data_IF_402904395011
#
_entry.id   IF_402904395011
#
_cell.length_a   1.000
_cell.length_b   1.000
_cell.length_c   1.000
_cell.angle_alpha   90.00
_cell.angle_beta   90.00
_cell.angle_gamma   90.00
#
_symmetry.space_group_name_H-M   'P 1'
#
loop_
_entity.id
_entity.type
_entity.pdbx_description
1 polymer ?
#
# COMPACT_ATOMS: atom_id res chain seq x y z
N UNK A 1 -2.87 -17.27 -1.36
CA UNK A 1 -3.84 -16.44 -2.18
C UNK A 1 -5.63 -17.01 -1.93
N UNK A 2 -6.02 -18.45 -2.18
CA UNK A 2 -6.96 -18.39 -1.37
C UNK A 2 -7.47 -18.00 -0.13
N UNK A 3 -6.88 -18.10 0.84
CA UNK A 3 -7.05 -17.54 2.11
C UNK A 3 -7.39 -16.32 2.53
N UNK A 4 -7.12 -15.43 1.41
CA UNK A 4 -6.91 -13.95 1.49
C UNK A 4 -8.29 -13.87 1.02
N UNK A 5 -8.65 -14.12 -0.38
CA UNK A 5 -10.04 -14.18 -1.16
C UNK A 5 -10.78 -14.10 -0.14
N UNK A 6 -10.69 -15.63 0.85
CA UNK A 6 -11.79 -15.78 1.59
C UNK A 6 -12.80 -14.82 2.74
N UNK A 7 -11.26 -13.73 2.91
CA UNK A 7 -11.32 -13.23 3.93
C UNK A 7 -11.88 -11.20 3.18
N UNK A 8 -11.37 -11.47 2.14
CA UNK A 8 -11.93 -10.07 1.47
C UNK A 8 -13.43 -10.20 1.10
N UNK A 9 -13.89 -11.13 1.03
CA UNK A 9 -15.30 -11.33 0.60
C UNK A 9 -16.28 -11.43 1.37
N UNK A 10 -15.58 -11.12 2.81
CA UNK A 10 -16.38 -10.63 4.05
C UNK A 10 -17.34 -9.42 4.02
N UNK A 11 -18.51 -9.04 4.13
CA UNK A 11 -18.98 -7.92 4.22
C UNK A 11 -18.52 -6.80 4.75
N UNK A 12 -17.80 -7.24 5.69
CA UNK A 12 -16.89 -6.27 6.91
C UNK A 12 -15.66 -5.77 6.20
N UNK A 13 -15.03 -6.58 5.92
CA UNK A 13 -13.62 -6.16 4.97
C UNK A 13 -13.97 -5.13 3.66
N UNK A 14 -13.11 -4.14 4.81
CA UNK A 14 -13.26 -2.54 3.40
C UNK A 14 -11.65 -2.39 3.23
N UNK A 15 -10.74 -2.34 4.13
CA UNK A 15 -9.63 -2.08 3.74
C UNK A 15 -8.82 -3.04 3.81
N UNK A 16 -7.92 -3.29 3.19
CA UNK A 16 -6.27 -4.31 3.10
C UNK A 16 -4.86 -3.12 3.44
N UNK A 17 -4.94 -3.76 4.70
CA UNK A 17 -3.40 -2.70 4.89
C UNK A 17 -2.33 -3.60 4.77
N UNK A 18 -1.88 -3.35 3.63
CA UNK A 18 -0.52 -3.95 2.76
C UNK A 18 0.69 -3.48 3.20
N UNK A 19 1.79 -4.63 4.02
CA UNK A 19 2.99 -3.84 4.01
C UNK A 19 3.72 -3.93 2.93
N UNK A 20 4.59 -3.33 2.32
CA UNK A 20 5.51 -3.38 0.93
C UNK A 20 6.40 -2.46 0.88
N UNK A 21 8.01 -3.56 1.29
CA UNK A 21 8.30 -4.67 1.65
C UNK A 21 7.79 -5.18 3.45
N UNK A 22 7.38 -6.29 3.33
CA UNK A 22 7.07 -6.92 4.52
C UNK A 22 7.64 -6.92 5.80
N UNK A 23 7.71 -5.97 6.35
CA UNK A 23 7.74 -6.44 8.61
C UNK A 23 6.83 -7.08 8.89
N UNK A 24 7.60 -7.84 9.51
CA UNK A 24 9.28 -8.43 9.84
C UNK A 24 9.82 -9.26 9.00
N UNK A 25 9.65 -9.85 8.17
CA UNK A 25 9.71 -11.06 7.39
C UNK A 25 11.03 -10.66 6.21
N UNK A 26 10.75 -9.40 5.98
CA UNK A 26 11.67 -8.73 4.62
C UNK A 26 11.12 -8.82 3.29
N UNK A 27 10.06 -9.77 3.07
CA UNK A 27 9.18 -10.13 1.78
C UNK A 27 9.20 -8.82 0.92
N UNK A 28 10.08 -9.08 -0.40
CA UNK A 28 9.44 -7.96 -1.49
C UNK A 28 8.30 -8.75 -2.56
N UNK A 29 7.23 -8.38 -2.12
CA UNK A 29 6.10 -8.51 -3.09
C UNK A 29 6.12 -8.64 -4.53
N UNK A 30 6.28 -10.20 -5.42
CA UNK A 30 6.32 -10.30 -6.68
C UNK A 30 5.28 -9.36 -7.91
N UNK A 31 5.60 -9.16 -8.54
CA UNK A 31 4.28 -8.19 -9.30
C UNK A 31 3.15 -9.27 -9.97
N UNK A 32 3.08 -10.44 -9.86
CA UNK A 32 2.09 -11.16 -9.73
C UNK A 32 1.39 -11.41 -8.77
N UNK A 33 2.15 -11.52 -7.91
CA UNK A 33 1.14 -11.45 -6.09
C UNK A 33 0.67 -10.32 -5.54
N UNK A 34 1.48 -9.20 -6.22
CA UNK A 34 0.62 -7.82 -6.13
C UNK A 34 -0.57 -7.69 -7.20
N UNK A 35 -0.36 -7.67 -8.64
CA UNK A 35 -1.45 -7.82 -9.34
C UNK A 35 -2.51 -9.07 -9.12
N UNK A 36 -2.38 -9.82 -8.42
CA UNK A 36 -3.42 -10.86 -7.97
C UNK A 36 -4.43 -10.07 -6.80
N UNK A 37 -3.34 -9.42 -5.78
CA UNK A 37 -4.03 -8.99 -4.47
C UNK A 37 -5.06 -7.62 -5.26
N UNK A 38 -4.34 -7.07 -5.77
CA UNK A 38 -5.32 -5.68 -6.35
C UNK A 38 -6.42 -6.18 -7.02
N UNK A 39 -6.27 -7.28 -8.01
CA UNK A 39 -7.38 -7.85 -8.68
C UNK A 39 -8.97 -8.21 -7.43
N UNK A 40 -8.13 -9.16 -6.73
CA UNK A 40 -8.96 -9.63 -5.01
C UNK A 40 -9.44 -8.51 -4.61
N UNK A 41 -8.82 -7.22 -4.50
CA UNK A 41 -9.51 -6.16 -3.47
C UNK A 41 -10.34 -5.98 -4.66
N UNK A 42 -10.06 -5.35 -5.85
CA UNK A 42 -11.25 -4.73 -6.67
C UNK A 42 -12.52 -5.69 -7.01
N UNK A 43 -12.61 -6.86 -6.67
CA UNK A 43 -13.07 -7.97 -7.05
C UNK A 43 -14.58 -7.80 -5.81
N UNK A 44 -14.13 -7.61 -4.21
CA UNK A 44 -14.88 -7.36 -3.21
C UNK A 44 -14.88 -6.47 -2.83
N UNK A 45 -14.60 -4.90 -3.86
CA UNK A 45 -14.83 -3.63 -3.10
C UNK A 45 -13.88 -3.16 -1.73
N UNK A 46 -12.74 -3.79 -1.95
CA UNK A 46 -11.82 -3.45 -0.91
C UNK A 46 -10.20 -2.57 -0.96
N UNK A 47 -10.31 -1.07 -0.63
CA UNK A 47 -9.36 -0.28 -0.56
C UNK A 47 -8.28 -1.12 -0.37
N UNK A 48 -7.30 -0.26 -0.98
CA UNK A 48 -5.47 -0.84 -0.78
C UNK A 48 -4.86 0.44 0.18
N UNK A 49 -4.36 -0.05 1.46
CA UNK A 49 -3.45 1.10 2.10
C UNK A 49 -1.95 0.45 2.20
N UNK A 50 -1.27 0.87 0.96
CA UNK A 50 0.08 0.59 1.15
C UNK A 50 1.45 1.28 1.98
N UNK A 51 1.86 0.38 2.99
CA UNK A 51 2.68 1.03 4.22
C UNK A 51 4.19 0.59 3.23
N UNK A 52 4.85 1.59 2.67
CA UNK A 52 5.92 0.88 1.29
C UNK A 52 7.57 1.88 2.42
N UNK A 53 7.31 2.49 3.73
CA UNK A 53 8.60 2.93 4.30
C UNK A 53 9.47 2.07 4.37
N UNK A 54 9.27 0.84 3.83
CA UNK A 54 10.45 -0.11 3.69
C UNK A 54 11.21 0.29 2.10
N UNK A 55 10.49 0.38 1.31
CA UNK A 55 10.88 0.56 0.01
C UNK A 55 11.97 0.88 -0.63
N UNK A 56 12.73 1.43 0.40
CA UNK A 56 14.37 1.53 0.10
C UNK A 56 15.53 0.36 0.39
N UNK A 57 15.09 -0.33 1.08
CA UNK A 57 15.61 -1.40 2.18
C UNK A 57 15.77 -2.81 1.17
N UNK A 58 15.78 -2.69 -0.42
CA UNK A 58 16.33 -4.33 -0.56
C UNK A 58 16.75 -5.43 -1.01
N UNK A 59 17.28 -5.97 -0.68
CA UNK A 59 18.17 -7.45 -0.69
C UNK A 59 18.29 -7.97 -1.58
N UNK A 60 17.38 -8.23 -2.53
CA UNK A 60 17.07 -9.36 -3.93
C UNK A 60 17.13 -8.66 -4.92
N UNK A 61 17.63 -9.32 -5.91
CA UNK A 61 17.62 -9.45 -7.17
C UNK A 61 16.52 -8.41 -7.49
N UNK A 62 15.36 -8.83 -7.21
CA UNK A 62 14.05 -7.77 -7.89
C UNK A 62 13.76 -6.79 -7.23
N UNK A 63 13.14 -6.29 -7.62
CA UNK A 63 13.50 -4.50 -7.43
C UNK A 63 11.91 -4.81 -6.28
N UNK A 64 11.62 -3.95 -5.57
CA UNK A 64 10.62 -3.47 -5.01
C UNK A 64 9.54 -2.93 -6.40
N UNK A 65 8.43 -3.34 -5.93
CA UNK A 65 7.26 -2.40 -6.90
C UNK A 65 6.22 -1.56 -6.14
N UNK A 66 6.29 -0.25 -6.16
CA UNK A 66 5.32 0.63 -6.26
C UNK A 66 3.87 -0.30 -6.15
N UNK A 67 2.52 0.28 -5.47
CA UNK A 67 1.26 -0.30 -5.20
C UNK A 67 0.64 0.66 -6.48
N UNK A 68 1.54 1.79 -6.29
CA UNK A 68 0.84 2.42 -7.79
C UNK A 68 0.74 1.63 -9.34
N UNK A 69 1.51 1.08 -9.48
CA UNK A 69 1.90 0.35 -10.71
C UNK A 69 0.97 -0.70 -10.82
N UNK A 70 0.22 -1.03 -10.04
CA UNK A 70 -1.00 -2.51 -9.89
C UNK A 70 -2.12 -1.84 -9.49
N UNK A 71 -2.54 -0.91 -9.13
CA UNK A 71 -3.48 -0.11 -8.43
C UNK A 71 -4.53 -0.12 -9.07
N UNK A 72 -5.83 -0.69 -8.53
CA UNK A 72 -6.99 -0.03 -9.27
C UNK A 72 -7.90 1.02 -8.17
N UNK A 73 -9.41 1.34 -8.66
CA UNK A 73 -10.03 2.08 -7.99
C UNK A 73 -9.82 2.73 -6.79
N UNK A 74 -9.96 3.32 -5.94
CA UNK A 74 -9.12 4.16 -4.44
C UNK A 74 -8.31 3.50 -3.57
N UNK A 75 -6.72 4.00 -3.37
CA UNK A 75 -5.97 3.56 -2.97
C UNK A 75 -5.15 4.42 -2.21
N UNK A 76 -4.20 3.95 -1.26
CA UNK A 76 -3.06 5.10 -1.00
C UNK A 76 -2.00 4.35 -0.88
N UNK A 77 -1.03 5.01 -1.00
CA UNK A 77 0.63 4.46 -0.67
C UNK A 77 1.12 5.54 0.15
N UNK A 78 1.83 4.62 0.99
CA UNK A 78 2.13 5.96 2.50
C UNK A 78 4.31 5.33 2.69
N UNK A 79 4.55 6.11 2.88
CA UNK A 79 5.98 6.34 2.90
C UNK A 79 6.66 7.44 3.81
N UNK A 80 7.96 7.04 4.11
CA UNK A 80 9.28 8.31 4.88
C UNK A 80 10.47 7.92 4.23
N UNK A 81 11.40 9.01 4.07
CA UNK A 81 12.81 8.65 3.97
C UNK A 81 13.44 8.60 5.38
N UNK A 82 12.36 8.67 6.76
CA UNK A 82 12.71 7.99 8.33
C UNK A 82 13.25 6.80 8.51
N UNK A 83 12.96 6.04 7.74
CA UNK A 83 13.68 4.26 7.63
C UNK A 83 14.54 4.28 6.92
N UNK A 84 14.54 4.82 5.46
CA UNK A 84 15.81 4.32 4.72
C UNK A 84 17.05 5.29 4.96
N UNK A 85 16.78 6.49 5.68
CA UNK A 85 18.31 7.51 6.47
C UNK A 85 18.24 7.42 7.86
N UNK A 86 17.32 6.80 8.70
CA UNK A 86 17.47 6.46 10.34
C UNK A 86 17.26 8.15 10.66
N UNK A 87 16.61 8.73 10.34
CA UNK A 87 16.03 10.20 11.06
C UNK A 87 14.38 10.50 11.28
N UNK A 88 13.99 9.35 12.49
CA UNK A 88 12.35 9.50 12.96
C UNK A 88 12.22 10.71 13.30
N UNK A 89 13.53 10.53 14.38
CA UNK A 89 13.30 11.91 14.83
C UNK A 89 12.97 13.34 14.42
N UNK A 90 13.21 13.52 13.00
CA UNK A 90 12.67 14.75 12.33
C UNK A 90 11.08 14.62 11.96
N UNK A 91 10.62 13.47 12.30
CA UNK A 91 9.09 13.93 11.77
C UNK A 91 9.15 13.46 10.06
N UNK A 92 7.49 13.75 9.86
CA UNK A 92 7.25 13.55 8.14
C UNK A 92 6.77 12.49 7.38
N UNK A 93 6.21 12.41 6.52
CA UNK A 93 5.83 11.60 6.10
C UNK A 93 5.28 11.95 4.58
N UNK A 94 4.95 11.07 3.74
CA UNK A 94 4.71 11.69 2.65
C UNK A 94 3.55 10.76 1.99
N UNK A 95 3.14 10.56 0.70
CA UNK A 95 1.86 9.60 0.36
C UNK A 95 1.32 9.77 -0.42
N UNK A 96 0.37 9.08 -1.69
CA UNK A 96 0.06 9.11 -3.21
C UNK A 96 -1.15 8.38 -2.45
N UNK A 97 -1.98 9.07 -3.19
CA UNK A 97 -3.67 8.91 -2.36
C UNK A 97 -4.37 8.69 -3.72
N UNK A 98 -4.67 7.39 -4.84
CA UNK A 98 -5.21 7.60 -5.99
C UNK A 98 -6.80 7.74 -5.14
N UNK A 99 -7.26 7.83 -6.56
CA UNK A 99 -8.81 8.19 -5.82
C UNK A 99 -9.41 8.18 -7.28
N UNK A 100 -10.00 7.35 -8.05
CA UNK A 100 -10.67 7.87 -9.63
C UNK A 100 -12.50 8.54 -9.19
N UNK A 101 -13.06 8.58 -8.66
CA UNK A 101 -14.30 9.49 -8.12
C UNK A 101 -13.81 10.56 -7.26
N UNK A 102 -12.76 11.03 -7.10
CA UNK A 102 -12.08 12.35 -5.92
C UNK A 102 -12.21 13.58 -6.76
N UNK A 103 -13.26 14.14 -6.69
CA UNK A 103 -12.80 15.39 -7.40
C UNK A 103 -11.47 15.93 -7.30
N UNK A 104 -11.09 17.26 -8.08
CA UNK A 104 -9.66 17.59 -7.46
C UNK A 104 -9.30 18.39 -6.43
N UNK A 105 -10.52 19.05 -6.14
CA UNK A 105 -10.81 20.25 -5.29
C UNK A 105 -11.22 20.11 -4.03
N UNK A 106 -11.01 18.70 -3.30
CA UNK A 106 -11.19 18.76 -2.10
C UNK A 106 -9.39 18.50 -1.31
N UNK A 107 -9.64 20.01 -0.50
CA UNK A 107 -8.62 19.72 0.80
C UNK A 107 -7.29 18.56 1.08
N UNK A 108 -6.49 18.56 0.70
CA UNK A 108 -5.65 17.13 1.10
C UNK A 108 -5.20 17.22 2.91
N UNK A 109 -6.31 17.45 3.58
CA UNK A 109 -5.88 16.83 5.00
C UNK A 109 -6.27 16.49 5.46
N UNK A 110 -5.70 15.39 5.97
CA UNK A 110 -5.74 14.12 6.96
C UNK A 110 -5.09 15.34 8.02
N UNK A 111 -5.87 15.39 9.13
CA UNK A 111 -5.50 15.85 10.31
C UNK A 111 -5.33 14.81 11.06
N UNK A 112 -4.04 14.75 11.88
CA UNK A 112 -3.88 14.03 13.15
C UNK A 112 -2.29 13.24 13.12
N UNK A 113 -1.52 14.15 13.53
CA UNK A 113 -1.03 13.93 14.92
C UNK A 113 0.21 15.33 15.23
#
# INVERSE_FOLDING_TARGET
>A
MAALDAVLARPESKILLLCSPQNPTGKVWTRDELETMAELCHRHGVRVISDEIHMDMVWSAQPHIPWSNVARDSWALLTSGSKSFNIPALTGAYGLIGDEERPQSLPQRIEGA
#
